data_IF_433565609569
#
_entry.id   IF_433565609569
#
_cell.length_a   1.000
_cell.length_b   1.000
_cell.length_c   1.000
_cell.angle_alpha   90.00
_cell.angle_beta   90.00
_cell.angle_gamma   90.00
#
_symmetry.space_group_name_H-M   'P 1'
#
loop_
_entity.id
_entity.type
_entity.pdbx_description
1 polymer ?
#
# COMPACT_ATOMS: atom_id res chain seq x y z
N UNK A 1 10.28 2.78 53.52
CA UNK A 1 10.12 1.39 52.19
C UNK A 1 8.69 1.42 51.33
N UNK A 2 8.36 2.88 51.24
CA UNK A 2 7.45 3.13 50.42
C UNK A 2 7.61 3.99 49.18
N UNK A 3 9.01 3.37 48.62
CA UNK A 3 9.99 4.48 47.41
C UNK A 3 9.83 3.13 46.14
N UNK A 4 8.90 1.83 46.20
CA UNK A 4 9.28 0.79 45.39
C UNK A 4 7.68 0.36 44.48
N UNK A 5 6.44 1.87 45.04
CA UNK A 5 4.95 1.79 44.07
C UNK A 5 4.72 2.58 43.30
N UNK A 6 6.08 3.36 42.71
CA UNK A 6 5.55 4.81 42.45
C UNK A 6 5.40 4.31 40.39
N UNK A 7 4.70 4.18 39.98
CA UNK A 7 4.77 3.34 38.66
C UNK A 7 4.64 4.70 37.24
N UNK A 8 4.63 4.47 36.14
CA UNK A 8 4.92 5.15 35.43
C UNK A 8 4.62 6.51 35.45
N UNK A 9 3.35 6.84 35.87
CA UNK A 9 2.72 7.85 36.46
C UNK A 9 3.20 9.09 37.39
N UNK A 10 3.93 8.64 38.29
CA UNK A 10 4.95 9.38 39.31
C UNK A 10 6.09 9.59 38.21
N UNK A 11 6.53 9.39 37.03
CA UNK A 11 7.34 9.63 36.57
C UNK A 11 7.01 11.02 35.36
N UNK A 12 5.70 10.83 34.79
CA UNK A 12 5.42 12.36 34.13
C UNK A 12 4.78 13.05 35.14
N UNK A 13 4.58 12.54 36.01
CA UNK A 13 4.34 13.72 37.31
C UNK A 13 5.02 14.64 38.06
N UNK A 14 6.41 13.99 38.09
CA UNK A 14 8.00 14.58 38.52
C UNK A 14 8.33 15.25 37.12
N UNK A 15 8.31 15.10 36.15
CA UNK A 15 8.69 16.09 34.84
C UNK A 15 7.62 16.90 34.48
N UNK A 16 6.58 17.02 35.05
CA UNK A 16 5.40 17.42 34.51
C UNK A 16 4.87 18.03 33.19
N UNK A 17 3.77 19.10 33.26
CA UNK A 17 3.40 18.53 31.01
C UNK A 17 3.82 19.38 30.63
N UNK A 18 5.17 20.39 31.27
CA UNK A 18 5.50 21.40 30.07
C UNK A 18 6.45 20.25 29.21
N UNK A 19 7.48 19.15 30.21
CA UNK A 19 8.46 18.37 29.61
C UNK A 19 7.84 17.28 28.87
N UNK A 20 6.58 16.67 29.13
CA UNK A 20 5.87 15.81 28.29
C UNK A 20 5.41 16.46 26.76
N UNK A 21 4.77 17.48 27.04
CA UNK A 21 4.43 18.28 25.80
C UNK A 21 5.93 18.56 25.07
N UNK A 22 6.55 18.84 25.18
CA UNK A 22 7.80 19.61 24.77
C UNK A 22 8.34 18.25 23.70
N UNK A 23 8.13 16.58 24.74
CA UNK A 23 8.70 15.72 23.79
C UNK A 23 7.52 15.12 23.20
N UNK A 24 6.50 15.38 23.28
CA UNK A 24 5.07 14.80 22.46
C UNK A 24 5.07 15.71 21.31
N UNK A 25 5.76 17.38 21.13
CA UNK A 25 5.65 17.69 20.19
C UNK A 25 6.37 17.05 19.03
N UNK A 26 7.79 16.58 19.35
CA UNK A 26 8.35 16.06 18.10
C UNK A 26 7.88 14.81 17.61
N UNK A 27 7.42 14.37 17.95
CA UNK A 27 6.80 13.15 17.31
C UNK A 27 5.23 13.40 16.69
N UNK A 28 4.63 14.43 17.37
CA UNK A 28 3.27 14.38 17.41
C UNK A 28 2.45 15.85 17.62
N UNK A 29 3.43 16.85 16.87
CA UNK A 29 2.95 18.01 16.90
C UNK A 29 1.22 18.50 17.34
N UNK A 30 0.79 18.28 16.51
CA UNK A 30 -0.97 18.30 16.33
C UNK A 30 -1.90 17.90 17.83
N UNK A 31 -1.15 16.23 18.07
CA UNK A 31 -1.97 16.24 19.58
C UNK A 31 -1.24 16.54 20.63
N UNK A 32 0.01 16.91 20.52
CA UNK A 32 1.06 17.17 21.76
C UNK A 32 0.23 18.04 22.82
N UNK A 33 -0.63 19.28 22.54
CA UNK A 33 -1.54 19.68 23.16
C UNK A 33 -2.37 18.73 24.51
N UNK A 34 -3.53 18.42 23.23
CA UNK A 34 -4.45 17.42 23.53
C UNK A 34 -3.66 16.05 24.44
N UNK A 35 -3.24 15.59 23.85
CA UNK A 35 -2.50 14.09 24.87
C UNK A 35 -2.06 14.50 26.03
N UNK A 36 -1.36 15.26 26.12
CA UNK A 36 -1.05 16.02 27.35
C UNK A 36 -2.07 16.29 28.73
N UNK A 37 -2.71 16.85 27.88
CA UNK A 37 -4.12 17.33 29.10
C UNK A 37 -4.72 15.46 29.51
N UNK A 38 -4.74 14.91 28.28
CA UNK A 38 -5.76 13.81 28.39
C UNK A 38 -5.07 12.69 29.95
N UNK A 39 -3.19 12.59 29.48
CA UNK A 39 -2.63 12.06 29.93
C UNK A 39 -2.27 12.63 31.71
N UNK A 40 -2.57 14.12 31.70
CA UNK A 40 -2.73 14.30 32.96
C UNK A 40 -3.87 14.30 33.98
N UNK A 41 -4.64 14.46 33.53
CA UNK A 41 -6.16 14.54 33.97
C UNK A 41 -5.99 12.45 34.21
N UNK A 42 -5.68 11.72 33.30
CA UNK A 42 -5.97 10.38 33.57
C UNK A 42 -4.72 10.36 34.83
N UNK A 43 -3.75 11.05 35.12
CA UNK A 43 -2.79 10.76 36.23
C UNK A 43 -3.63 11.27 37.49
N UNK A 44 -4.29 12.20 37.60
CA UNK A 44 -4.98 12.79 38.87
C UNK A 44 -6.29 11.63 38.92
N UNK A 45 -7.15 11.11 38.16
CA UNK A 45 -8.07 10.27 38.03
C UNK A 45 -7.79 9.12 38.86
N UNK A 46 -6.26 8.78 38.42
CA UNK A 46 -5.87 7.20 38.94
C UNK A 46 -5.72 7.19 40.35
N UNK A 47 -6.70 6.40 41.24
CA UNK A 47 -7.00 5.98 42.51
C UNK A 47 -6.48 4.39 42.49
N UNK A 48 -6.49 3.63 41.82
CA UNK A 48 -5.67 2.22 41.71
C UNK A 48 -4.49 1.99 40.85
N UNK A 49 -3.38 1.38 41.57
CA UNK A 49 -2.46 0.64 40.66
C UNK A 49 -2.77 -0.41 40.53
N UNK A 50 -3.05 -0.65 39.33
CA UNK A 50 -3.27 -2.27 38.76
C UNK A 50 -1.78 -3.10 39.08
N UNK A 51 -1.70 -4.53 39.68
CA UNK A 51 -0.97 -5.49 39.16
C UNK A 51 0.02 -5.46 37.97
N UNK A 52 1.06 -5.57 37.92
CA UNK A 52 1.86 -5.14 36.56
C UNK A 52 2.30 -4.12 36.32
N UNK A 53 1.90 -2.83 36.63
CA UNK A 53 2.67 -1.41 36.43
C UNK A 53 3.99 -1.78 36.40
N UNK A 54 4.86 -2.38 37.34
CA UNK A 54 6.01 -2.15 37.24
C UNK A 54 6.67 -3.12 36.20
N UNK A 55 6.22 -4.37 35.88
CA UNK A 55 6.52 -5.14 34.61
C UNK A 55 6.59 -4.45 33.21
N UNK A 56 5.27 -3.47 33.13
CA UNK A 56 5.03 -2.82 31.91
C UNK A 56 6.16 -1.50 31.93
N UNK A 57 6.02 -0.87 33.30
CA UNK A 57 7.49 0.55 33.38
C UNK A 57 8.74 -0.27 32.15
N UNK A 58 8.67 -1.36 32.57
CA UNK A 58 9.98 -1.66 32.14
C UNK A 58 10.01 -2.36 30.82
N UNK A 59 8.94 -3.06 30.36
CA UNK A 59 8.76 -3.53 29.27
C UNK A 59 8.22 -2.63 27.98
N UNK A 60 7.32 -1.69 28.25
CA UNK A 60 6.90 -0.75 27.43
C UNK A 60 7.77 0.19 26.49
N UNK A 61 8.90 0.58 27.43
CA UNK A 61 9.98 1.57 26.92
C UNK A 61 10.90 0.52 25.94
N UNK A 62 11.55 -0.82 26.29
CA UNK A 62 12.27 -1.35 25.42
C UNK A 62 11.10 -1.89 23.91
N UNK A 63 10.01 -2.08 24.07
CA UNK A 63 9.45 -2.38 22.86
C UNK A 63 9.20 -1.37 21.97
N UNK A 64 8.83 0.22 22.60
CA UNK A 64 9.39 1.56 22.19
C UNK A 64 10.03 1.58 21.51
N UNK A 65 11.49 1.34 21.92
CA UNK A 65 12.76 1.29 21.76
C UNK A 65 12.88 0.70 20.15
N UNK A 66 12.36 -0.88 20.33
CA UNK A 66 12.37 -1.37 19.42
C UNK A 66 11.49 -1.49 17.88
N UNK A 67 10.17 -1.10 18.65
CA UNK A 67 9.21 -0.81 17.02
C UNK A 67 10.06 1.01 16.79
N UNK A 68 10.75 1.85 17.18
CA UNK A 68 11.69 2.71 16.62
C UNK A 68 12.49 2.44 15.59
N UNK A 69 13.62 1.22 16.33
CA UNK A 69 14.31 1.04 15.51
C UNK A 69 14.19 0.40 14.61
N UNK A 70 12.72 -0.48 14.33
CA UNK A 70 12.61 -1.45 13.21
C UNK A 70 11.92 0.02 11.99
N UNK A 71 11.49 0.94 12.91
CA UNK A 71 10.71 2.20 11.89
C UNK A 71 11.77 3.00 10.88
N UNK A 72 12.91 3.18 12.08
CA UNK A 72 14.07 3.64 10.74
C UNK A 72 14.48 2.83 9.95
N UNK A 73 15.14 1.34 10.16
CA UNK A 73 15.12 0.32 9.47
C UNK A 73 14.68 0.30 8.27
N UNK A 74 13.04 0.41 8.19
CA UNK A 74 11.79 0.06 7.40
C UNK A 74 12.01 1.50 6.45
N UNK A 75 12.57 2.61 6.64
CA UNK A 75 12.72 3.79 6.14
C UNK A 75 14.07 3.40 5.18
N UNK A 76 14.93 3.23 5.73
CA UNK A 76 15.90 3.24 5.41
C UNK A 76 15.86 1.88 4.02
N UNK A 77 15.29 1.08 4.25
CA UNK A 77 14.73 -0.04 3.37
C UNK A 77 14.28 0.43 2.06
N UNK A 78 13.07 1.53 2.45
CA UNK A 78 12.24 2.15 1.45
C UNK A 78 12.84 2.46 0.64
N UNK A 79 14.06 3.75 1.17
CA UNK A 79 14.84 4.08 0.23
C UNK A 79 16.33 3.56 -0.88
N UNK A 80 16.13 2.69 -0.23
CA UNK A 80 17.41 1.66 -1.12
C UNK A 80 16.64 1.01 -2.31
N UNK A 81 15.29 0.83 -1.78
CA UNK A 81 14.19 0.20 -2.55
C UNK A 81 13.76 1.09 -3.75
N UNK A 82 13.42 2.33 -3.67
CA UNK A 82 13.37 3.01 -4.60
C UNK A 82 14.15 3.60 -5.29
N UNK A 83 15.66 4.07 -4.78
CA UNK A 83 16.74 3.91 -5.48
C UNK A 83 17.01 2.84 -7.22
N UNK A 84 16.92 1.96 -6.44
CA UNK A 84 17.09 0.24 -7.06
C UNK A 84 15.39 0.14 -8.16
N UNK A 85 14.64 1.16 -7.72
CA UNK A 85 13.66 1.34 -9.13
C UNK A 85 13.71 2.16 -9.87
N UNK A 86 14.20 3.23 -9.76
CA UNK A 86 14.48 4.09 -9.85
C UNK A 86 15.60 3.82 -11.16
N UNK A 87 16.58 3.23 -10.83
CA UNK A 87 17.67 2.47 -11.46
C UNK A 87 17.35 1.74 -12.47
N UNK A 88 16.06 1.36 -12.79
CA UNK A 88 16.04 0.19 -13.78
C UNK A 88 15.76 0.63 -14.87
N UNK A 89 15.41 -0.18 -15.91
CA UNK A 89 15.66 0.11 -17.40
C UNK A 89 14.09 0.25 -17.75
N UNK A 90 12.97 -0.15 -16.85
CA UNK A 90 11.20 -0.45 -16.85
C UNK A 90 10.98 0.79 -16.20
N UNK A 91 11.69 1.58 -15.51
CA UNK A 91 11.07 2.44 -14.63
C UNK A 91 10.05 3.14 -15.40
N UNK A 92 10.30 4.03 -16.22
CA UNK A 92 9.69 5.21 -16.83
C UNK A 92 8.72 4.60 -17.24
N UNK A 93 8.71 3.68 -18.16
CA UNK A 93 7.48 2.67 -18.74
C UNK A 93 6.33 2.50 -17.43
N UNK A 94 7.09 1.64 -16.21
CA UNK A 94 5.81 1.47 -15.20
C UNK A 94 5.43 2.67 -14.62
N UNK A 95 5.91 3.65 -14.50
CA UNK A 95 5.50 4.88 -13.55
C UNK A 95 4.71 5.97 -14.51
N UNK A 96 4.45 5.70 -15.78
CA UNK A 96 4.05 6.16 -16.65
C UNK A 96 2.44 5.72 -17.19
N UNK A 97 2.00 4.41 -15.86
CA UNK A 97 0.61 4.15 -16.04
C UNK A 97 0.34 4.61 -15.07
N UNK A 98 -1.40 5.37 -14.14
CA UNK A 98 -1.60 6.22 -14.17
C UNK A 98 -1.68 5.28 -12.74
N UNK A 99 -1.82 5.48 -11.30
CA UNK A 99 -1.74 4.70 -10.38
C UNK A 99 -0.91 3.41 -10.20
N UNK A 100 0.41 3.45 -10.70
CA UNK A 100 1.53 2.72 -10.31
C UNK A 100 2.56 3.61 -9.89
N UNK A 101 3.11 3.60 -8.53
CA UNK A 101 3.59 4.53 -7.93
C UNK A 101 4.86 3.71 -7.41
N UNK A 102 6.00 3.34 -6.72
CA UNK A 102 7.37 3.20 -6.89
C UNK A 102 7.40 1.41 -6.15
N UNK A 103 6.42 1.20 -4.86
CA UNK A 103 5.98 0.11 -3.95
C UNK A 103 5.31 -0.35 -5.22
N UNK A 104 4.12 -0.20 -6.27
CA UNK A 104 3.72 -1.39 -6.98
C UNK A 104 4.82 -1.42 -8.20
N UNK A 105 5.84 0.04 -9.07
CA UNK A 105 6.52 -0.80 -9.87
C UNK A 105 7.94 -2.39 -9.39
N UNK A 106 8.31 -1.64 -7.96
CA UNK A 106 8.72 -2.93 -7.62
C UNK A 106 8.74 -4.18 -7.39
N UNK A 107 7.10 -4.18 -7.40
CA UNK A 107 6.36 -5.51 -6.43
C UNK A 107 6.31 -6.42 -8.11
N UNK A 108 6.18 -5.21 -9.19
CA UNK A 108 5.96 -6.05 -10.56
C UNK A 108 6.89 -6.17 -11.24
N UNK A 109 8.39 -5.51 -11.29
CA UNK A 109 9.97 -5.39 -11.30
C UNK A 109 9.78 -7.04 -10.75
N UNK A 110 9.59 -7.73 -9.31
CA UNK A 110 10.34 -8.66 -8.85
C UNK A 110 9.36 -9.72 -9.37
N UNK A 111 8.23 -9.38 -9.70
CA UNK A 111 7.21 -10.47 -9.44
C UNK A 111 6.73 -11.24 -11.22
N UNK A 112 7.44 -10.20 -12.20
CA UNK A 112 6.96 -10.31 -13.58
C UNK A 112 8.53 -10.15 -14.52
N UNK A 113 8.91 -9.45 -14.30
CA UNK A 113 10.24 -9.28 -15.11
C UNK A 113 11.50 -10.99 -15.24
N UNK A 114 11.91 -10.98 -16.04
CA UNK A 114 12.80 -12.24 -16.00
C UNK A 114 11.69 -13.28 -15.37
N UNK A 115 10.38 -13.33 -15.95
CA UNK A 115 9.27 -14.47 -16.82
C UNK A 115 8.74 -14.25 -17.73
N UNK A 116 8.47 -15.24 -18.26
CA UNK A 116 8.01 -15.35 -19.59
C UNK A 116 6.71 -15.81 -20.05
N UNK A 117 6.00 -14.63 -20.68
CA UNK A 117 4.16 -14.85 -20.34
C UNK A 117 3.72 -14.90 -21.86
N UNK A 118 3.02 -15.88 -22.50
CA UNK A 118 2.76 -16.14 -23.93
C UNK A 118 1.53 -14.79 -23.92
N UNK A 119 0.99 -14.38 -22.93
CA UNK A 119 0.14 -13.73 -23.55
C UNK A 119 -0.06 -12.63 -21.89
N UNK A 120 -1.11 -11.52 -22.13
CA UNK A 120 -1.77 -10.75 -21.10
C UNK A 120 -2.59 -11.94 -19.91
N UNK A 121 -3.14 -12.50 -20.90
CA UNK A 121 -4.32 -13.69 -19.80
C UNK A 121 -3.44 -14.31 -19.60
N UNK A 122 -2.35 -14.80 -19.61
CA UNK A 122 -1.48 -15.71 -18.65
C UNK A 122 -0.73 -15.05 -17.66
N UNK A 123 -0.23 -13.90 -17.63
CA UNK A 123 -0.13 -12.89 -16.91
C UNK A 123 -1.26 -12.35 -15.75
N UNK A 124 -2.45 -12.54 -16.06
CA UNK A 124 -3.64 -11.93 -15.48
C UNK A 124 -3.78 -13.50 -14.58
N UNK A 125 -3.83 -14.74 -15.40
CA UNK A 125 -3.21 -16.18 -14.24
C UNK A 125 -2.82 -16.47 -13.97
N UNK A 126 -1.05 -16.35 -13.57
CA UNK A 126 -0.18 -16.17 -12.94
C UNK A 126 -0.73 -15.02 -11.57
N UNK A 127 -1.44 -13.69 -11.93
CA UNK A 127 -1.43 -13.33 -10.58
C UNK A 127 -3.37 -13.55 -9.94
N UNK A 128 -2.99 -14.16 -10.10
CA UNK A 128 -4.74 -14.81 -9.73
C UNK A 128 -5.77 -13.90 -10.03
N UNK A 129 -5.95 -13.03 -10.98
CA UNK A 129 -7.17 -12.08 -11.28
C UNK A 129 -7.99 -12.42 -12.48
N UNK A 130 -7.29 -13.65 -13.01
CA UNK A 130 -8.42 -14.18 -14.18
C UNK A 130 -9.43 -15.25 -13.47
N UNK A 131 -10.86 -15.17 -14.06
CA UNK A 131 -11.57 -15.69 -13.81
C UNK A 131 -11.69 -16.83 -13.99
N UNK A 132 -12.26 -18.15 -13.16
CA UNK A 132 -11.67 -19.32 -13.31
C UNK A 132 -12.98 -20.16 -13.76
N UNK A 133 -12.76 -20.92 -15.09
CA UNK A 133 -14.03 -21.79 -15.52
C UNK A 133 -13.98 -23.03 -14.69
N UNK A 134 -14.93 -23.15 -13.79
CA UNK A 134 -15.52 -24.42 -13.30
C UNK A 134 -16.62 -25.06 -14.13
N UNK A 135 -16.25 -26.15 -14.63
CA UNK A 135 -17.29 -27.03 -15.38
C UNK A 135 -16.84 -28.88 -14.45
N UNK A 136 -18.36 -29.21 -14.59
CA UNK A 136 -18.71 -30.20 -13.42
C UNK A 136 -20.02 -30.89 -13.99
N UNK A 137 -19.93 -31.73 -15.00
CA UNK A 137 -20.73 -32.12 -15.73
C UNK A 137 -21.66 -31.70 -16.19
N UNK A 138 -23.23 -31.22 -16.31
CA UNK A 138 -24.10 -30.62 -16.59
C UNK A 138 -24.74 -29.64 -15.83
N UNK A 139 -24.48 -29.36 -14.45
CA UNK A 139 -24.86 -28.82 -12.94
C UNK A 139 -24.04 -27.70 -12.81
N UNK A 140 -22.83 -27.54 -12.85
CA UNK A 140 -21.97 -26.00 -12.73
C UNK A 140 -21.53 -25.94 -13.94
N UNK A 141 -22.08 -24.91 -14.32
CA UNK A 141 -21.57 -23.72 -15.22
C UNK A 141 -21.06 -22.13 -14.64
N UNK A 142 -20.12 -21.82 -14.50
CA UNK A 142 -19.59 -20.87 -13.94
C UNK A 142 -18.47 -20.11 -14.26
N UNK A 143 -17.90 -18.59 -13.64
CA UNK A 143 -16.52 -18.17 -13.55
C UNK A 143 -16.58 -18.28 -12.43
N UNK A 144 -15.46 -18.36 -11.79
CA UNK A 144 -15.31 -18.02 -10.39
C UNK A 144 -14.00 -17.15 -9.93
N UNK A 145 -13.91 -17.11 -8.47
CA UNK A 145 -12.62 -16.20 -8.66
C UNK A 145 -11.51 -17.12 -8.20
N UNK A 146 -10.68 -16.83 -9.15
CA UNK A 146 -9.63 -17.79 -8.68
C UNK A 146 -9.05 -17.46 -7.23
N UNK A 147 -8.39 -18.41 -6.56
CA UNK A 147 -8.24 -18.82 -4.93
C UNK A 147 -6.67 -19.29 -4.97
N UNK A 148 -5.81 -19.35 -6.05
CA UNK A 148 -4.67 -19.58 -6.32
C UNK A 148 -3.62 -18.23 -7.31
N UNK A 149 -2.51 -18.44 -7.42
CA UNK A 149 -2.11 -17.36 -7.91
C UNK A 149 -1.37 -16.40 -7.17
N UNK A 150 -0.21 -15.83 -7.83
CA UNK A 150 0.61 -14.88 -7.10
C UNK A 150 -0.49 -13.92 -6.25
N UNK A 151 -0.51 -13.79 -4.80
CA UNK A 151 -0.97 -13.02 -4.06
C UNK A 151 0.02 -11.85 -3.57
N UNK A 152 1.19 -11.53 -4.30
CA UNK A 152 1.78 -10.16 -4.15
C UNK A 152 1.93 -9.64 -5.15
N UNK A 153 1.77 -10.05 -6.33
CA UNK A 153 0.98 -9.43 -7.67
C UNK A 153 -0.04 -9.08 -7.51
N UNK A 154 -1.23 -9.76 -7.36
CA UNK A 154 -2.42 -9.71 -7.00
C UNK A 154 -2.44 -8.67 -6.02
N UNK A 155 -2.15 -8.11 -5.75
CA UNK A 155 -2.38 -7.35 -4.12
C UNK A 155 -2.25 -6.15 -4.91
N UNK A 156 -0.59 -5.77 -5.30
CA UNK A 156 -0.07 -5.07 -6.57
C UNK A 156 -1.05 -4.16 -7.53
N UNK A 157 -1.22 -4.92 -8.01
CA UNK A 157 -2.01 -4.93 -9.57
C UNK A 157 -4.08 -4.43 -9.00
N UNK A 158 -4.34 -4.79 -8.05
CA UNK A 158 -5.51 -4.53 -6.94
C UNK A 158 -5.31 -3.26 -6.56
N UNK A 159 -4.07 -2.62 -5.77
CA UNK A 159 -3.60 -1.44 -5.22
C UNK A 159 -3.72 -0.43 -6.51
N UNK A 160 -2.79 -0.56 -7.46
CA UNK A 160 -3.06 -0.07 -8.64
C UNK A 160 -4.06 0.44 -9.41
N UNK A 161 -4.85 -0.52 -9.71
CA UNK A 161 -6.30 -0.23 -9.85
C UNK A 161 -7.52 0.81 -9.01
N UNK A 162 -6.85 0.45 -7.57
CA UNK A 162 -7.43 1.48 -6.59
C UNK A 162 -7.13 3.23 -6.64
N UNK A 163 -5.87 3.11 -6.81
CA UNK A 163 -4.97 4.14 -6.94
C UNK A 163 -5.23 4.99 -8.43
N UNK A 164 -6.12 4.17 -9.43
CA UNK A 164 -5.72 4.61 -11.24
C UNK A 164 -7.80 4.99 -10.57
N UNK A 165 -8.16 5.15 -9.56
CA UNK A 165 -9.93 5.53 -9.51
C UNK A 165 -9.58 7.05 -9.56
N UNK A 166 -8.66 8.03 -9.74
CA UNK A 166 -8.70 9.09 -9.94
C UNK A 166 -8.51 9.80 -11.63
N UNK A 167 -8.02 8.58 -12.19
CA UNK A 167 -8.01 8.94 -13.76
C UNK A 167 -9.26 8.25 -14.32
N UNK A 168 -9.61 9.33 -15.10
CA UNK A 168 -10.89 9.41 -16.03
C UNK A 168 -11.21 7.99 -16.69
N UNK A 169 -10.55 7.78 -17.25
CA UNK A 169 -10.92 6.14 -18.07
C UNK A 169 -10.93 5.32 -17.07
N UNK A 170 -10.42 5.12 -16.37
CA UNK A 170 -10.23 4.07 -15.30
C UNK A 170 -11.83 4.12 -14.24
N UNK A 171 -11.95 5.46 -13.89
CA UNK A 171 -13.03 5.36 -13.05
C UNK A 171 -14.33 5.59 -13.72
N UNK A 172 -14.16 5.80 -15.31
CA UNK A 172 -15.72 5.47 -15.96
C UNK A 172 -16.16 4.05 -16.28
N UNK A 173 -14.60 3.70 -16.60
CA UNK A 173 -14.86 1.41 -16.36
C UNK A 173 -15.15 1.13 -15.14
N UNK A 174 -14.86 1.49 -14.07
CA UNK A 174 -15.12 1.29 -12.50
C UNK A 174 -16.80 1.58 -12.48
N UNK A 175 -16.81 2.70 -12.72
CA UNK A 175 -18.47 3.13 -12.51
C UNK A 175 -19.48 1.93 -13.23
N UNK A 176 -19.14 2.14 -14.96
CA UNK A 176 -19.73 1.20 -15.88
C UNK A 176 -19.76 -0.39 -15.30
N UNK A 177 -18.88 -1.60 -14.53
CA UNK A 177 -18.59 -2.33 -13.49
C UNK A 177 -19.90 -2.25 -12.19
N UNK A 178 -19.76 -1.13 -11.78
CA UNK A 178 -20.53 -0.66 -10.49
C UNK A 178 -22.18 -0.99 -10.96
N UNK A 179 -22.77 -0.13 -11.90
CA UNK A 179 -23.99 -0.02 -12.39
C UNK A 179 -24.61 -1.72 -13.16
N UNK A 180 -23.45 -2.14 -13.92
CA UNK A 180 -23.52 -3.73 -13.86
C UNK A 180 -23.78 -4.56 -12.39
N UNK A 181 -24.01 -3.93 -11.42
CA UNK A 181 -24.15 -4.41 -9.94
C UNK A 181 -23.19 -5.78 -9.37
N UNK A 182 -21.82 -5.33 -9.83
CA UNK A 182 -20.69 -5.72 -9.51
C UNK A 182 -20.47 -4.72 -8.04
N UNK A 183 -20.00 -5.55 -7.17
CA UNK A 183 -19.66 -5.05 -5.84
C UNK A 183 -18.26 -4.24 -6.31
N UNK A 184 -17.84 -3.30 -4.68
CA UNK A 184 -16.80 -2.75 -4.89
C UNK A 184 -15.23 -3.46 -5.13
N UNK A 185 -15.23 -4.71 -4.79
CA UNK A 185 -14.02 -5.08 -5.06
C UNK A 185 -13.75 -6.02 -6.14
N UNK A 186 -15.22 -6.56 -6.48
CA UNK A 186 -15.41 -7.61 -7.94
C UNK A 186 -15.23 -6.21 -9.12
N UNK A 187 -15.47 -4.95 -8.96
CA UNK A 187 -15.14 -3.52 -9.97
C UNK A 187 -13.80 -3.40 -9.98
N UNK A 188 -12.88 -3.56 -8.90
CA UNK A 188 -11.39 -3.37 -9.01
C UNK A 188 -10.58 -4.24 -9.67
N UNK A 189 -11.38 -5.57 -8.97
CA UNK A 189 -10.24 -6.87 -9.69
C UNK A 189 -11.10 -7.27 -11.57
N UNK A 190 -11.75 -6.64 -11.87
CA UNK A 190 -12.13 -6.53 -13.23
C UNK A 190 -11.30 -5.27 -14.26
N UNK A 191 -11.43 -3.76 -13.33
CA UNK A 191 -10.38 -3.40 -13.95
C UNK A 191 -9.02 -3.94 -13.37
N UNK A 192 -8.96 -4.02 -12.20
CA UNK A 192 -7.12 -4.57 -12.82
C UNK A 192 -6.84 -5.22 -13.55
N UNK A 193 -7.93 -7.06 -13.89
CA UNK A 193 -7.72 -7.39 -15.10
C UNK A 193 -7.07 -6.77 -16.83
N UNK A 194 -8.03 -5.54 -17.06
CA UNK A 194 -8.34 -4.67 -17.80
C UNK A 194 -6.47 -3.70 -18.12
N UNK A 195 -6.48 -3.47 -16.53
CA UNK A 195 -4.91 -2.90 -16.38
C UNK A 195 -4.03 -4.03 -16.94
N UNK A 196 -4.18 -5.12 -16.68
CA UNK A 196 -3.08 -6.16 -16.94
C UNK A 196 -2.93 -6.34 -18.27
N UNK A 197 -3.72 -6.12 -19.00
CA UNK A 197 -3.46 -6.44 -20.92
C UNK A 197 -2.53 -5.27 -21.39
N UNK A 198 -2.83 -4.27 -20.29
CA UNK A 198 -2.01 -2.57 -20.93
C UNK A 198 -0.52 -2.62 -20.12
N UNK A 199 -0.63 -3.14 -19.27
CA UNK A 199 0.66 -3.63 -18.37
C UNK A 199 1.61 -4.31 -19.50
N UNK A 200 0.85 -5.29 -19.45
CA UNK A 200 1.62 -6.64 -20.57
C UNK A 200 1.97 -6.03 -22.14
N UNK A 201 1.49 -5.46 -22.30
CA UNK A 201 1.40 -4.64 -24.29
C UNK A 201 2.76 -3.50 -23.74
N UNK A 202 2.83 -2.98 -22.74
CA UNK A 202 3.84 -1.75 -22.16
C UNK A 202 5.30 -2.46 -21.73
N UNK A 203 5.15 -3.33 -20.95
CA UNK A 203 6.16 -4.45 -20.95
C UNK A 203 6.83 -5.33 -21.73
N UNK A 204 6.02 -5.23 -22.64
CA UNK A 204 6.59 -6.52 -24.16
C UNK A 204 7.24 -5.26 -25.21
N UNK A 205 6.38 -4.06 -25.15
CA UNK A 205 6.88 -2.99 -26.50
C UNK A 205 8.05 -2.38 -25.25
N UNK A 206 8.18 -1.98 -24.52
CA UNK A 206 8.65 -1.21 -23.28
C UNK A 206 8.17 0.34 -23.94
N UNK A 207 7.14 0.02 -24.23
CA UNK A 207 6.70 1.57 -24.37
C UNK A 207 5.66 2.03 -22.97
N UNK A 208 5.57 3.85 -22.80
CA UNK A 208 4.79 4.36 -22.15
C UNK A 208 3.87 3.85 -22.23
N UNK A 209 3.03 4.46 -21.22
CA UNK A 209 1.33 4.47 -21.15
C UNK A 209 0.87 5.38 -22.12
N UNK A 210 0.02 4.64 -22.98
CA UNK A 210 -1.00 5.89 -23.97
C UNK A 210 -2.34 6.08 -23.29
N UNK A 211 -2.48 7.46 -23.27
CA UNK A 211 -3.92 7.54 -22.43
C UNK A 211 -5.00 7.55 -23.81
N UNK A 212 -5.96 6.00 -23.96
CA UNK A 212 -7.22 6.48 -25.20
C UNK A 212 -7.92 7.30 -25.57
N UNK A 213 -7.94 8.29 -24.18
CA UNK A 213 -8.71 9.49 -24.58
C UNK A 213 -7.77 10.85 -24.82
N UNK A 214 -6.36 10.76 -24.74
CA UNK A 214 -5.34 12.12 -25.25
C UNK A 214 -5.48 12.02 -26.98
N UNK A 215 -5.45 13.11 -27.34
CA UNK A 215 -5.52 12.71 -29.06
C UNK A 215 -4.14 12.83 -29.54
N UNK A 216 -4.15 11.92 -30.83
CA UNK A 216 -3.27 11.49 -31.59
C UNK A 216 -1.83 12.29 -31.17
N UNK A 217 -0.72 11.81 -30.62
CA UNK A 217 0.50 12.89 -30.93
C UNK A 217 0.60 13.09 -32.38
N UNK A 218 0.71 14.56 -32.60
CA UNK A 218 1.45 14.82 -34.32
C UNK A 218 2.55 13.74 -34.54
N UNK A 219 2.17 13.35 -35.48
CA UNK A 219 2.77 12.37 -35.96
C UNK A 219 4.23 13.50 -36.84
N UNK A 220 5.56 12.67 -36.12
CA UNK A 220 6.70 14.04 -36.55
C UNK A 220 7.12 13.62 -37.88
N UNK A 221 6.35 14.70 -38.42
CA UNK A 221 6.85 14.82 -39.92
C UNK A 221 8.45 14.64 -39.80
N UNK A 222 8.58 13.79 -40.79
CA UNK A 222 10.23 13.72 -40.72
C UNK A 222 10.95 14.94 -42.00
N UNK A 223 11.64 15.70 -41.19
CA UNK A 223 11.81 17.12 -41.74
C UNK A 223 13.12 16.47 -42.79
N UNK A 224 12.85 15.77 -43.94
CA UNK A 224 13.51 15.21 -45.14
C UNK A 224 13.98 16.75 -46.06
N UNK A 225 14.99 16.98 -45.70
CA UNK A 225 15.43 17.81 -47.04
C UNK A 225 17.19 18.06 -46.27
#
# INVERSE_FOLDING_TARGET
DCLLSRGLGDVYKRQGPGHVRARLRKHAPRLAASLTEQIFQALDEQSVVVAGTQAAATVVPILAEQLAGLTRQRAGLASQVEAAVEAHPLHPVLISMPGVGIRTAARILTEVVGKDFVDAGHLASYAGIAPVTRRSGTSIRGEHVARGGNKRLKRALFLSAFASLSHPPSRAYYDRKRAQGKRHNQALIALARRRTDVLYAMLRDGTLYQDPTAPPAPSSVALAA
#
